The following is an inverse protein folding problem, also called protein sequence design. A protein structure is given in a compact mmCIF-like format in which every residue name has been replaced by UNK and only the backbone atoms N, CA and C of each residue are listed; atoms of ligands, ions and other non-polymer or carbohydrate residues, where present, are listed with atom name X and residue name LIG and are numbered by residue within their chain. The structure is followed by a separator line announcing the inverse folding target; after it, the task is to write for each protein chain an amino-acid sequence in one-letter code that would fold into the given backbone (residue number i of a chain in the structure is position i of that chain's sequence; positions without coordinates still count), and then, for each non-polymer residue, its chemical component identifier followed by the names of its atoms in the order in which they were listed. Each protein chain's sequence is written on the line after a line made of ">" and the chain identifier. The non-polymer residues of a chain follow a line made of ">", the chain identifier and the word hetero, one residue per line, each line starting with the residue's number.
data_IF_321159309379
#
_entry.id   IF_321159309379
#
_cell.length_a   1.000
_cell.length_b   1.000
_cell.length_c   1.000
_cell.angle_alpha   90.00
_cell.angle_beta   90.00
_cell.angle_gamma   90.00
#
_symmetry.space_group_name_H-M   'P 1'
#
loop_
_entity.id
_entity.type
_entity.pdbx_description
1 polymer ?
#
# COMPACT_ATOMS: atom_id res chain seq x y z
N UNK A 1 -1.25 26.23 8.81
CA UNK A 1 -1.70 25.23 9.70
C UNK A 1 -0.54 24.34 10.38
N UNK A 2 -0.45 23.81 11.56
CA UNK A 2 0.46 23.22 12.05
C UNK A 2 1.66 21.84 11.19
N UNK A 3 1.13 21.62 9.80
CA UNK A 3 1.79 21.00 8.77
C UNK A 3 2.62 22.01 8.25
N UNK A 4 1.98 23.23 7.90
CA UNK A 4 3.13 24.68 7.44
C UNK A 4 3.93 24.74 8.25
N UNK A 5 3.77 24.61 9.71
CA UNK A 5 4.69 25.26 10.57
C UNK A 5 5.70 23.80 10.84
N UNK A 6 5.52 22.65 9.79
CA UNK A 6 6.45 21.66 10.07
C UNK A 6 6.11 20.76 11.67
N UNK A 7 4.84 20.72 12.39
CA UNK A 7 5.09 20.37 13.73
C UNK A 7 4.02 19.15 13.46
N UNK A 8 4.39 17.88 12.75
CA UNK A 8 3.50 17.14 12.24
C UNK A 8 3.11 16.06 13.19
N UNK A 9 3.87 15.37 14.17
CA UNK A 9 3.34 15.15 15.52
C UNK A 9 2.28 16.20 16.33
N UNK A 10 2.20 16.99 16.43
CA UNK A 10 1.12 17.91 16.70
C UNK A 10 -0.16 17.91 15.90
N UNK A 11 -0.11 17.72 14.36
CA UNK A 11 -0.68 18.23 13.34
C UNK A 11 -1.52 16.36 13.34
N UNK A 12 -0.88 15.37 13.38
CA UNK A 12 -1.81 14.10 13.58
C UNK A 12 -2.47 14.18 14.95
N UNK A 13 -2.32 14.88 16.02
CA UNK A 13 -3.23 14.65 16.85
C UNK A 13 -4.48 15.29 16.61
N UNK A 14 -4.02 16.42 16.49
CA UNK A 14 -5.24 17.54 15.77
C UNK A 14 -6.27 16.88 14.48
N UNK A 15 -5.60 16.30 13.75
CA UNK A 15 -6.43 15.11 12.77
C UNK A 15 -7.35 13.94 13.66
N UNK A 16 -7.15 13.68 14.63
CA UNK A 16 -7.47 12.46 15.21
C UNK A 16 -8.49 13.23 16.18
N UNK A 17 -8.40 14.12 17.02
CA UNK A 17 -9.34 14.81 17.83
C UNK A 17 -10.13 14.98 16.77
N UNK A 18 -9.57 15.73 15.51
CA UNK A 18 -10.98 15.97 14.37
C UNK A 18 -12.08 14.95 13.76
N UNK A 19 -11.47 13.68 13.93
CA UNK A 19 -11.89 12.69 13.60
C UNK A 19 -12.96 12.14 14.24
N UNK A 20 -12.40 11.80 15.70
CA UNK A 20 -13.64 12.29 16.81
C UNK A 20 -14.70 12.53 16.82
N UNK A 21 -14.53 13.91 16.69
CA UNK A 21 -15.80 15.25 16.44
C UNK A 21 -16.98 14.09 15.02
N UNK A 22 -16.09 14.35 14.14
CA UNK A 22 -16.90 13.84 13.10
C UNK A 22 -17.53 12.32 13.70
N UNK A 23 -16.96 11.59 14.13
CA UNK A 23 -17.76 10.28 14.64
C UNK A 23 -18.34 10.61 15.80
N UNK A 24 -18.99 11.93 16.39
CA UNK A 24 -19.74 12.30 16.82
C UNK A 24 -20.61 12.67 16.43
N UNK A 25 -20.61 13.15 15.09
CA UNK A 25 -21.90 13.72 14.34
C UNK A 25 -21.94 12.83 13.47
N UNK A 26 -21.81 11.22 13.31
CA UNK A 26 -22.27 10.61 12.63
C UNK A 26 -21.99 10.46 10.86
N UNK A 27 -20.49 11.14 10.85
CA UNK A 27 -19.75 11.53 9.35
C UNK A 27 -18.83 10.40 9.08
N UNK A 28 -19.08 8.89 9.04
CA UNK A 28 -18.02 8.49 9.23
C UNK A 28 -16.98 8.33 7.81
N UNK A 29 -17.30 8.73 7.00
CA UNK A 29 -16.44 9.59 5.57
C UNK A 29 -15.16 10.08 6.06
N UNK A 30 -15.80 11.10 6.93
CA UNK A 30 -15.30 12.27 7.14
C UNK A 30 -13.76 11.96 8.56
N UNK A 31 -15.15 11.02 9.14
CA UNK A 31 -13.71 10.26 10.91
C UNK A 31 -12.61 9.81 9.99
N UNK A 32 -13.26 8.41 8.94
CA UNK A 32 -11.90 8.16 7.53
C UNK A 32 -10.89 8.57 7.32
N UNK A 33 -11.50 10.15 6.52
CA UNK A 33 -10.14 10.61 5.97
C UNK A 33 -9.30 11.48 6.99
N UNK A 34 -9.60 12.05 7.83
CA UNK A 34 -9.16 12.51 9.17
C UNK A 34 -8.54 11.53 9.76
N UNK A 35 -8.53 10.08 10.22
CA UNK A 35 -7.36 9.29 10.46
C UNK A 35 -6.32 9.10 9.44
N UNK A 36 -6.48 8.96 7.75
CA UNK A 36 -5.57 9.40 7.19
C UNK A 36 -4.47 9.95 6.93
N UNK A 37 -5.51 11.34 7.29
CA UNK A 37 -4.36 12.37 7.29
C UNK A 37 -3.34 12.48 8.73
N UNK A 38 -3.72 12.14 9.73
CA UNK A 38 -3.22 11.52 10.95
C UNK A 38 -2.39 10.82 10.42
N UNK A 39 -2.41 9.39 10.17
CA UNK A 39 -1.78 8.39 9.65
C UNK A 39 -0.54 9.02 9.16
N UNK A 40 -0.56 9.86 7.85
CA UNK A 40 0.05 10.52 6.92
C UNK A 40 1.03 11.40 7.87
N UNK A 41 0.69 12.65 8.27
CA UNK A 41 1.39 13.08 9.59
C UNK A 41 1.78 12.87 10.11
N UNK A 42 1.96 11.54 10.87
CA UNK A 42 2.85 10.23 11.84
C UNK A 42 3.88 9.65 10.95
N UNK A 43 4.05 9.81 9.98
CA UNK A 43 4.33 9.01 9.15
C UNK A 43 5.32 10.05 8.71
N UNK A 44 5.26 11.33 8.17
CA UNK A 44 6.47 12.49 8.07
C UNK A 44 6.74 12.24 9.28
N UNK A 45 6.32 12.68 10.47
CA UNK A 45 6.93 12.99 11.92
C UNK A 45 8.00 11.68 11.83
N UNK A 46 7.86 10.35 11.86
CA UNK A 46 8.59 9.36 11.67
C UNK A 46 9.76 9.50 10.93
N UNK A 47 9.85 9.53 9.96
CA UNK A 47 10.82 9.92 8.68
C UNK A 47 11.86 11.05 9.01
N UNK A 48 11.32 12.01 9.40
CA UNK A 48 11.86 13.10 9.86
C UNK A 48 13.08 13.06 11.04
N UNK A 49 12.11 11.77 12.20
CA UNK A 49 12.70 11.77 13.07
C UNK A 49 14.29 10.59 12.49
N UNK A 50 13.80 9.71 11.86
CA UNK A 50 15.01 8.84 11.05
C UNK A 50 15.93 9.78 10.85
N UNK A 51 15.55 10.93 10.16
CA UNK A 51 16.72 11.75 9.25
C UNK A 51 17.61 12.10 10.70
N UNK A 52 17.00 12.15 11.83
CA UNK A 52 17.95 13.30 12.70
C UNK A 52 18.72 12.32 13.45
N UNK A 53 18.64 11.05 13.06
CA UNK A 53 19.25 10.31 14.20
C UNK A 53 19.29 10.15 15.32
N UNK A 54 18.30 10.74 16.26
CA UNK A 54 18.29 10.48 17.78
C UNK A 54 17.98 9.15 18.44
N UNK A 55 18.79 9.92 19.37
CA UNK A 55 19.13 8.32 20.04
C UNK A 55 17.97 7.57 20.58
N UNK A 56 16.80 8.52 20.78
CA UNK A 56 15.70 7.91 21.80
C UNK A 56 14.66 7.50 20.03
N UNK A 57 14.64 5.78 20.60
CA UNK A 57 13.32 5.18 20.12
C UNK A 57 12.53 5.56 19.79
N UNK A 58 11.38 6.63 19.33
CA UNK A 58 10.27 6.99 19.18
C UNK A 58 9.72 5.85 17.96
N UNK A 59 9.44 5.05 18.14
CA UNK A 59 8.53 4.22 17.62
C UNK A 59 7.31 3.93 17.46
N UNK A 60 6.54 5.37 18.31
CA UNK A 60 5.49 5.67 18.55
C UNK A 60 4.39 6.02 17.65
N UNK A 61 5.87 6.77 16.70
CA UNK A 61 4.93 7.59 15.05
C UNK A 61 4.26 6.34 14.33
N UNK A 62 5.31 5.81 13.98
CA UNK A 62 4.72 4.73 13.30
C UNK A 62 4.28 3.61 13.69
N UNK A 63 3.69 3.48 14.80
CA UNK A 63 2.66 2.41 15.81
C UNK A 63 1.66 3.28 15.43
N UNK A 64 1.20 4.76 15.79
CA UNK A 64 0.25 5.61 15.74
C UNK A 64 0.07 5.96 14.43
N UNK A 65 0.35 5.71 13.21
CA UNK A 65 0.47 5.68 11.88
C UNK A 65 -0.55 4.17 11.57
N UNK A 66 0.14 3.47 11.66
CA UNK A 66 -0.37 2.03 11.84
C UNK A 66 -1.98 1.94 12.74
N UNK A 67 -1.79 2.63 13.72
CA UNK A 67 -3.43 2.25 14.67
C UNK A 67 -4.26 3.21 13.67
N UNK A 68 -4.10 4.84 13.11
CA UNK A 68 -4.64 5.50 12.46
C UNK A 68 -5.17 5.06 11.14
N UNK A 69 -4.63 4.15 10.37
CA UNK A 69 -4.89 3.26 8.95
C UNK A 69 -6.09 1.88 9.57
N UNK A 70 -5.72 1.40 10.43
CA UNK A 70 -6.81 0.67 10.45
C UNK A 70 -8.66 1.35 11.65
N UNK A 71 -7.98 2.38 11.74
CA UNK A 71 -9.24 2.98 12.15
C UNK A 71 -10.01 3.39 11.11
N UNK A 72 -9.32 3.96 10.00
CA UNK A 72 -9.76 4.69 8.93
C UNK A 72 -10.23 3.34 8.04
N UNK A 73 -9.78 2.15 7.77
CA UNK A 73 -10.32 1.07 7.07
C UNK A 73 -11.11 0.66 8.13
N UNK A 74 -11.52 0.67 9.08
CA UNK A 74 -12.81 0.03 9.94
C UNK A 74 -14.43 0.78 9.38
N UNK A 75 -13.86 2.11 9.06
CA UNK A 75 -14.80 3.08 9.09
C UNK A 75 -15.63 3.51 7.81
N UNK A 76 -14.72 3.20 6.62
CA UNK A 76 -14.62 3.01 4.71
C UNK A 76 -15.77 1.53 4.78
N UNK A 77 -16.95 1.98 3.55
CA UNK A 77 -17.52 1.11 3.52
C UNK A 77 -16.31 -0.10 1.99
N UNK A 78 -16.94 -0.67 2.09
CA UNK A 78 -16.69 -2.15 1.54
C UNK A 78 -16.26 -1.52 0.13
N UNK A 79 -15.10 -2.60 -1.30
CA UNK A 79 -15.63 -2.30 -2.34
C UNK A 79 -14.94 -1.04 -3.17
N UNK A 80 -14.99 0.15 -2.22
CA UNK A 80 -14.64 1.20 -2.60
C UNK A 80 -13.03 1.58 -3.05
N UNK A 81 -12.63 2.69 -4.12
CA UNK A 81 -10.88 2.81 -4.41
C UNK A 81 -10.47 3.33 -2.87
N UNK A 82 -11.05 4.06 -2.15
CA UNK A 82 -10.70 4.96 -1.21
C UNK A 82 -10.28 3.78 0.02
N UNK A 83 -10.98 2.39 0.03
CA UNK A 83 -10.69 1.63 1.21
C UNK A 83 -9.51 1.03 0.52
N UNK A 84 -9.35 0.46 -0.78
CA UNK A 84 -8.04 -0.12 -1.30
C UNK A 84 -6.88 0.73 -1.17
N UNK A 85 -7.52 2.07 -1.46
CA UNK A 85 -6.00 3.04 -0.84
C UNK A 85 -5.26 2.86 0.46
N UNK A 86 -5.87 3.09 1.25
CA UNK A 86 -5.94 2.71 2.50
C UNK A 86 -5.10 1.25 2.85
N UNK A 87 -5.49 0.70 2.71
CA UNK A 87 -5.49 -0.81 2.89
C UNK A 87 -3.83 -1.13 2.38
N UNK A 88 -3.52 -0.67 1.13
CA UNK A 88 -2.09 -0.45 0.03
C UNK A 88 -1.18 0.19 1.38
N UNK A 89 -1.50 1.94 1.77
CA UNK A 89 -0.42 2.46 2.57
C UNK A 89 -0.19 1.56 3.60
N UNK A 90 -1.48 1.03 4.29
CA UNK A 90 -1.04 -0.08 5.52
C UNK A 90 -0.49 -1.70 4.76
N UNK A 91 -0.29 -1.71 3.91
CA UNK A 91 0.56 -3.03 3.59
C UNK A 91 1.95 -2.89 3.68
N UNK A 92 2.44 -1.47 2.90
CA UNK A 92 3.46 -0.90 3.03
C UNK A 92 4.41 -0.29 4.20
N UNK A 93 3.45 -0.57 5.12
CA UNK A 93 3.94 -0.92 6.60
C UNK A 93 3.84 -2.11 7.23
N UNK A 94 2.97 -2.68 7.08
CA UNK A 94 3.32 -4.04 7.78
C UNK A 94 2.95 -5.05 6.20
N UNK A 95 3.93 -5.39 6.22
CA UNK A 95 4.09 -5.86 5.06
C UNK A 95 3.02 -7.90 5.09
N UNK A 96 2.73 -8.24 6.26
CA UNK A 96 1.89 -9.33 6.83
C UNK A 96 0.08 -8.90 6.95
N UNK A 97 -0.20 -8.48 5.93
CA UNK A 97 -1.57 -7.89 6.72
C UNK A 97 -2.53 -8.98 5.80
N UNK A 98 -3.20 -9.22 6.19
CA UNK A 98 -4.32 -10.34 5.96
C UNK A 98 -5.40 -9.63 5.65
N UNK A 99 -5.87 -8.63 5.32
CA UNK A 99 -6.98 -7.66 4.93
C UNK A 99 -6.60 -6.89 3.89
N UNK A 100 -7.77 -7.89 3.08
CA UNK A 100 -7.60 -7.42 1.26
C UNK A 100 -9.06 -6.33 1.01
N UNK A 101 -9.29 -5.00 -0.12
CA UNK A 101 -10.17 -4.59 -0.39
C UNK A 101 -10.74 -5.55 -1.48
N UNK A 102 -12.20 -5.62 -1.46
CA UNK A 102 -13.07 -6.10 -2.56
C UNK A 102 -13.06 -5.44 -3.71
N UNK A 103 -12.40 -4.58 -3.91
CA UNK A 103 -12.54 -3.23 -5.11
C UNK A 103 -11.51 -3.62 -6.12
N UNK A 104 -12.46 -3.96 -7.11
CA UNK A 104 -12.16 -5.26 -8.76
C UNK A 104 -11.75 -3.97 -9.24
N UNK A 105 -10.83 -3.27 -9.32
CA UNK A 105 -10.16 -2.32 -10.50
C UNK A 105 -8.68 -2.72 -11.38
N UNK A 106 -8.89 -3.01 -12.33
CA UNK A 106 -7.91 -3.52 -13.65
C UNK A 106 -6.46 -2.63 -13.19
N UNK A 107 -6.20 -1.79 -12.66
CA UNK A 107 -5.49 -0.70 -12.58
C UNK A 107 -5.02 -1.89 -10.98
N UNK A 108 -5.76 -1.80 -10.48
CA UNK A 108 -5.27 -2.20 -8.69
C UNK A 108 -5.15 -3.71 -8.88
N UNK A 109 -5.40 -4.73 -9.33
CA UNK A 109 -5.45 -5.40 -9.79
C UNK A 109 -3.65 -5.89 -9.95
N UNK A 110 -3.58 -5.54 -11.08
CA UNK A 110 -2.06 -5.31 -11.55
C UNK A 110 -1.36 -4.72 -10.79
N UNK A 111 -1.49 -3.64 -10.18
CA UNK A 111 -0.53 -2.92 -8.62
C UNK A 111 -0.33 -4.04 -7.70
N UNK A 112 -1.45 -4.62 -7.62
CA UNK A 112 -1.43 -5.91 -6.43
C UNK A 112 -0.66 -6.74 -6.66
N UNK A 113 -0.97 -7.98 -8.01
CA UNK A 113 0.10 -8.46 -8.51
C UNK A 113 2.16 -7.91 -8.86
N UNK A 114 2.12 -6.85 -8.88
CA UNK A 114 3.16 -6.21 -8.75
C UNK A 114 4.13 -6.44 -7.72
N UNK A 115 3.31 -5.55 -6.50
CA UNK A 115 4.01 -5.79 -5.46
C UNK A 115 3.72 -7.40 -4.71
N UNK A 116 2.85 -8.37 -4.95
CA UNK A 116 2.82 -9.45 -4.86
C UNK A 116 4.26 -10.30 -5.33
N UNK A 117 4.27 -10.15 -6.62
CA UNK A 117 6.15 -10.58 -7.33
C UNK A 117 7.20 -9.95 -6.48
N UNK A 118 6.51 -8.53 -6.34
CA UNK A 118 8.37 -8.32 -5.04
C UNK A 118 8.81 -8.58 -4.01
N UNK A 119 7.39 -9.56 -3.53
CA UNK A 119 7.35 -9.80 -2.13
C UNK A 119 7.79 -11.27 -2.52
N UNK A 120 7.21 -12.01 -3.00
CA UNK A 120 7.80 -13.37 -3.97
C UNK A 120 9.51 -13.73 -3.88
N UNK A 121 10.09 -12.14 -4.48
CA UNK A 121 11.27 -12.27 -5.37
C UNK A 121 12.42 -12.08 -3.77
N UNK A 122 11.49 -11.25 -3.00
CA UNK A 122 12.53 -11.03 -1.57
C UNK A 122 12.52 -11.74 -0.57
N UNK A 123 11.61 -13.07 -0.88
CA UNK A 123 11.51 -14.71 0.17
C UNK A 123 12.32 -15.77 -0.79
N UNK A 124 12.69 -15.46 -2.07
CA UNK A 124 13.41 -16.04 -2.26
C UNK A 124 12.85 -17.35 -3.51
N UNK A 125 11.09 -17.02 -3.36
CA UNK A 125 10.06 -17.97 -4.26
C UNK A 125 10.07 -17.27 -5.18
N UNK A 126 10.93 -17.73 -6.18
CA UNK A 126 10.98 -17.48 -7.70
C UNK A 126 10.08 -17.83 -8.06
N UNK A 127 9.57 -18.60 -8.28
CA UNK A 127 8.22 -19.54 -8.65
C UNK A 127 6.95 -19.15 -8.53
N UNK A 128 6.98 -18.76 -7.32
CA UNK A 128 5.32 -17.62 -6.88
C UNK A 128 5.63 -16.33 -8.13
N UNK A 129 6.95 -15.56 -7.21
CA UNK A 129 7.43 -14.57 -8.35
C UNK A 129 6.75 -14.13 -9.87
N UNK A 130 7.39 -15.49 -10.58
CA UNK A 130 7.05 -15.91 -11.70
C UNK A 130 5.70 -15.87 -12.44
N UNK A 131 4.77 -16.50 -11.73
CA UNK A 131 3.08 -16.45 -11.57
C UNK A 131 2.76 -15.37 -11.71
N UNK A 132 3.17 -14.23 -10.60
CA UNK A 132 2.42 -13.15 -10.25
C UNK A 132 2.63 -12.42 -11.71
N UNK A 133 3.86 -12.59 -12.95
CA UNK A 133 4.60 -11.93 -13.89
C UNK A 133 3.27 -12.44 -15.15
N UNK A 134 3.16 -13.67 -14.95
CA UNK A 134 2.26 -13.80 -15.85
C UNK A 134 1.17 -13.72 -16.22
N UNK A 135 0.40 -13.87 -14.67
CA UNK A 135 -1.09 -12.97 -14.53
C UNK A 135 -0.78 -12.02 -14.78
N UNK A 136 0.20 -11.17 -14.82
CA UNK A 136 -0.11 -8.90 -14.75
C UNK A 136 -0.09 -8.79 -16.20
N UNK A 137 0.62 -9.71 -17.35
CA UNK A 137 0.75 -10.13 -18.76
C UNK A 137 -0.66 -10.29 -19.23
N UNK A 138 -1.12 -11.49 -19.18
CA UNK A 138 -2.71 -12.57 -19.17
C UNK A 138 -3.62 -11.43 -19.17
N UNK A 139 -3.57 -10.64 -17.66
CA UNK A 139 -4.78 -9.40 -17.52
C UNK A 139 -4.63 -8.27 -18.39
N UNK A 140 -3.41 -8.16 -18.91
CA UNK A 140 -3.02 -6.84 -19.84
C UNK A 140 -3.50 -6.94 -21.00
N UNK A 141 -3.02 -8.41 -21.57
CA UNK A 141 -4.03 -9.01 -23.19
C UNK A 141 -5.12 -9.23 -23.24
N UNK A 142 -5.12 -9.84 -22.70
CA UNK A 142 -7.45 -10.09 -22.08
C UNK A 142 -8.34 -8.95 -22.30
N UNK A 143 -7.55 -7.87 -21.62
CA UNK A 143 -8.35 -6.58 -21.89
C UNK A 143 -8.02 -5.95 -23.03
N UNK A 144 -6.62 -6.27 -23.75
CA UNK A 144 -6.24 -5.08 -25.18
C UNK A 144 -6.02 -4.14 -24.50
N UNK A 145 -5.18 -3.86 -23.26
CA UNK A 145 -4.83 -2.74 -22.77
C UNK A 145 -3.17 -2.73 -23.08
N UNK A 146 -2.93 -3.30 -23.93
CA UNK A 146 -1.44 -3.47 -24.15
C UNK A 146 -0.61 -1.87 -24.62
N UNK A 147 -1.06 -0.93 -25.39
CA UNK A 147 -0.76 0.22 -25.12
C UNK A 147 -0.42 0.99 -24.22
N UNK A 148 -1.33 1.38 -23.14
CA UNK A 148 -1.38 2.01 -21.95
C UNK A 148 -0.49 1.24 -20.74
N UNK A 149 -0.15 -0.23 -20.86
CA UNK A 149 0.64 -0.42 -20.18
C UNK A 149 1.95 -1.06 -20.51
N UNK A 150 2.42 0.12 -21.97
CA UNK A 150 3.49 -0.76 -22.89
C UNK A 150 4.97 -0.37 -22.34
N UNK A 151 5.00 0.61 -21.14
CA UNK A 151 6.07 0.79 -20.08
C UNK A 151 5.97 -0.79 -19.41
N UNK A 152 5.04 -1.27 -18.30
CA UNK A 152 4.82 -2.16 -17.65
C UNK A 152 5.46 -3.35 -18.27
N UNK A 153 4.75 -3.76 -19.45
CA UNK A 153 5.04 -4.54 -19.97
C UNK A 153 6.17 -4.96 -20.40
N UNK A 154 7.32 -3.72 -20.61
CA UNK A 154 8.41 -4.17 -21.41
C UNK A 154 8.93 -4.66 -19.99
N UNK A 155 9.20 -4.22 -18.68
CA UNK A 155 9.81 -4.21 -17.55
C UNK A 155 9.10 -6.14 -16.97
N UNK A 156 8.09 -6.12 -17.15
CA UNK A 156 7.32 -7.30 -16.82
C UNK A 156 8.09 -8.74 -17.85
N UNK A 157 7.99 -8.09 -18.56
CA UNK A 157 8.63 -9.29 -20.17
C UNK A 157 10.48 -9.34 -20.01
N UNK A 158 11.21 -8.81 -19.46
CA UNK A 158 12.37 -8.34 -19.43
C UNK A 158 13.06 -9.58 -17.88
N UNK A 159 11.96 -9.34 -16.68
CA UNK A 159 11.89 -9.77 -15.53
C UNK A 159 11.11 -11.39 -15.75
N UNK A 160 10.49 -11.66 -16.35
CA UNK A 160 9.97 -13.40 -16.81
C UNK A 160 10.91 -14.05 -17.56
N UNK A 161 11.87 -13.33 -18.06
CA UNK A 161 12.71 -13.90 -19.03
C UNK A 161 13.58 -13.99 -18.17
N UNK A 162 14.53 -13.08 -17.09
CA UNK A 162 15.67 -13.65 -16.27
C UNK A 162 15.14 -14.90 -15.34
N UNK A 163 13.84 -14.72 -14.89
CA UNK A 163 13.26 -15.74 -13.69
C UNK A 163 13.21 -17.26 -14.60
N UNK A 164 12.84 -17.63 -16.02
CA UNK A 164 13.03 -18.21 -16.52
C UNK A 164 14.25 -18.75 -16.90
N UNK A 165 15.46 -18.00 -17.05
CA UNK A 165 16.50 -18.30 -16.91
C UNK A 165 17.18 -19.23 -15.84
N UNK A 166 16.63 -18.20 -14.47
CA UNK A 166 17.25 -18.56 -13.24
C UNK A 166 16.79 -20.08 -12.66
N UNK A 167 15.34 -20.25 -13.14
CA UNK A 167 14.76 -21.36 -12.60
C UNK A 167 15.03 -22.82 -13.77
N UNK A 168 15.78 -22.87 -14.83
CA UNK A 168 16.14 -23.81 -15.68
C UNK A 168 14.72 -24.32 -15.66
N UNK A 169 13.86 -24.07 -15.69
CA UNK A 169 12.51 -24.81 -15.97
C UNK A 169 12.08 -26.12 -16.50
N UNK A 170 12.41 -27.03 -16.56
CA UNK A 170 12.46 -28.53 -18.05
C UNK A 170 10.85 -27.80 -18.65
N UNK A 171 11.16 -28.23 -20.19
CA UNK A 171 10.18 -27.79 -21.16
C UNK A 171 9.22 -28.85 -20.12
N UNK A 172 7.62 -28.43 -20.21
CA UNK A 172 6.76 -29.11 -20.04
C UNK A 172 6.68 -30.36 -21.31
N UNK A 173 6.35 -31.89 -20.78
CA UNK A 173 6.11 -33.08 -21.39
C UNK A 173 4.67 -33.25 -21.28
#
# INVERSE_FOLDING_TARGET
>A
SFEESGIMQYAAMCHIGYAKCESFGGAPQRESEAYVRAARAFLQAHNEFGLLHLRTQHCGFREGAIHCYHKAAERVVDGCVFKAAILRELQQLQRQLDRTSSFASPTHQIHDLEMSADLSTQREDYRSALQHYDDIVDNIYERRGALMYSELLRRVEVLRLLLLVHLNLPPAR
#
